data_IF_625498061704
#
_entry.id   IF_625498061704
#
_cell.length_a   1.000
_cell.length_b   1.000
_cell.length_c   1.000
_cell.angle_alpha   90.00
_cell.angle_beta   90.00
_cell.angle_gamma   90.00
#
_symmetry.space_group_name_H-M   'P 1'
#
loop_
_entity.id
_entity.type
_entity.pdbx_description
1 polymer ?
#
# COMPACT_ATOMS: atom_id res chain seq x y z
N UNK A 1 17.72 21.51 -7.45
CA UNK A 1 16.49 21.20 -7.42
C UNK A 1 15.26 21.88 -7.11
N UNK A 2 14.25 22.07 -7.93
CA UNK A 2 12.91 22.15 -7.47
C UNK A 2 12.27 22.44 -6.14
N UNK A 3 11.92 22.76 -5.30
CA UNK A 3 10.97 22.22 -3.96
C UNK A 3 10.20 21.83 -3.98
N UNK A 4 9.82 20.88 -2.95
CA UNK A 4 9.01 20.21 -2.90
C UNK A 4 7.42 20.64 -2.89
N UNK A 5 6.37 20.71 -3.19
CA UNK A 5 5.41 20.91 -3.00
C UNK A 5 4.34 20.10 -1.87
N UNK A 6 4.57 18.49 -2.00
CA UNK A 6 3.95 18.02 -1.50
C UNK A 6 4.57 16.82 -1.06
N UNK A 7 4.87 16.64 0.18
CA UNK A 7 5.89 15.24 0.64
C UNK A 7 4.78 14.43 1.92
N UNK A 8 4.35 12.95 1.09
CA UNK A 8 3.98 11.81 1.53
C UNK A 8 4.41 11.22 2.37
N UNK A 9 4.85 10.71 4.17
CA UNK A 9 5.36 9.91 4.77
C UNK A 9 4.10 8.66 5.36
N UNK A 10 5.04 7.49 5.03
CA UNK A 10 3.68 6.15 5.44
C UNK A 10 4.22 5.34 4.50
N UNK A 11 3.84 4.33 5.36
CA UNK A 11 3.91 2.96 4.78
C UNK A 11 3.43 2.79 3.30
N UNK A 12 4.33 2.09 1.90
CA UNK A 12 3.91 1.47 0.64
C UNK A 12 3.70 -0.18 0.66
N UNK A 13 2.78 -0.89 -0.01
CA UNK A 13 2.15 -2.05 -0.51
C UNK A 13 2.30 -2.17 -1.80
N UNK A 14 1.87 -3.57 -1.41
CA UNK A 14 1.44 -4.28 -3.39
C UNK A 14 0.37 -4.64 -2.72
N UNK A 15 -0.84 -4.63 -3.09
CA UNK A 15 -1.95 -5.09 -2.71
C UNK A 15 -2.52 -6.22 -4.10
N UNK A 16 -2.71 -7.42 -3.28
CA UNK A 16 -3.14 -8.44 -4.54
C UNK A 16 -4.71 -8.77 -4.06
N UNK A 17 -5.50 -8.44 -5.21
CA UNK A 17 -6.56 -8.32 -4.88
C UNK A 17 -7.18 -9.72 -5.93
N UNK A 18 -7.35 -10.24 -4.74
CA UNK A 18 -8.17 -12.21 -4.91
C UNK A 18 -9.40 -12.20 -5.04
N UNK A 19 -9.91 -11.80 -6.20
CA UNK A 19 -12.01 -12.11 -6.45
C UNK A 19 -12.00 -13.49 -5.81
N UNK A 20 -12.86 -13.63 -4.79
CA UNK A 20 -13.50 -14.88 -4.22
C UNK A 20 -14.97 -15.33 -5.54
N UNK A 21 -14.99 -16.64 -5.79
CA UNK A 21 -16.14 -17.25 -6.52
C UNK A 21 -17.00 -17.66 -5.56
N UNK A 22 -16.47 -18.46 -4.19
CA UNK A 22 -17.26 -19.13 -3.68
C UNK A 22 -16.83 -18.99 -2.08
N UNK A 23 -17.71 -17.75 -1.27
CA UNK A 23 -17.88 -17.58 0.12
C UNK A 23 -18.80 -17.48 0.19
N UNK A 24 -19.24 -16.79 1.88
CA UNK A 24 -20.52 -16.22 2.51
C UNK A 24 -19.78 -15.17 3.26
N UNK A 25 -21.36 -15.09 3.37
CA UNK A 25 -21.13 -13.93 4.14
C UNK A 25 -21.64 -14.05 5.57
N UNK A 26 -21.57 -13.75 7.16
CA UNK A 26 -22.31 -14.21 8.17
C UNK A 26 -22.36 -13.04 8.71
N UNK A 27 -23.32 -12.00 9.28
CA UNK A 27 -23.34 -10.90 10.22
C UNK A 27 -24.13 -11.71 10.93
N UNK A 28 -24.12 -10.58 12.36
CA UNK A 28 -25.20 -10.42 13.43
C UNK A 28 -26.78 -9.61 12.83
N UNK A 29 -27.62 -10.14 13.92
CA UNK A 29 -28.58 -9.34 13.76
C UNK A 29 -28.74 -8.67 13.07
N UNK A 30 -27.99 -7.35 13.59
CA UNK A 30 -27.74 -6.03 13.15
C UNK A 30 -27.25 -5.52 11.84
N UNK A 31 -26.89 -6.44 11.65
CA UNK A 31 -25.41 -6.32 10.00
C UNK A 31 -24.31 -5.94 10.88
N UNK A 32 -24.16 -6.47 11.96
CA UNK A 32 -22.91 -5.98 12.71
C UNK A 32 -21.57 -6.87 13.01
N UNK A 33 -20.68 -7.12 12.61
CA UNK A 33 -19.41 -8.06 12.88
C UNK A 33 -19.75 -9.03 12.13
N UNK A 34 -19.89 -8.78 10.64
CA UNK A 34 -19.91 -9.82 9.71
C UNK A 34 -18.44 -10.46 9.21
N UNK A 35 -18.62 -11.57 8.91
CA UNK A 35 -17.50 -12.48 8.94
C UNK A 35 -17.59 -13.07 7.30
N UNK A 36 -16.69 -12.92 6.84
CA UNK A 36 -16.33 -13.71 5.47
C UNK A 36 -15.69 -15.27 5.89
N UNK A 37 -16.85 -16.09 5.25
CA UNK A 37 -16.76 -17.77 5.31
C UNK A 37 -16.24 -18.27 4.37
N UNK A 38 -15.37 -19.50 4.42
CA UNK A 38 -14.72 -20.05 3.81
C UNK A 38 -14.71 -21.72 4.02
N UNK A 39 -15.11 -22.51 2.94
CA UNK A 39 -14.91 -24.17 3.64
C UNK A 39 -13.96 -24.62 4.16
N UNK A 40 -13.67 -25.19 5.08
CA UNK A 40 -12.56 -24.93 5.79
C UNK A 40 -11.25 -26.77 4.92
N UNK A 41 -10.20 -26.65 4.93
CA UNK A 41 -9.21 -27.53 3.97
C UNK A 41 -9.70 -27.92 2.94
N UNK A 42 -10.11 -27.06 2.02
CA UNK A 42 -11.17 -27.03 0.58
C UNK A 42 -9.81 -26.52 -0.39
N UNK A 43 -9.85 -26.85 -1.18
CA UNK A 43 -9.49 -26.10 -2.67
C UNK A 43 -10.40 -24.77 -3.15
N UNK A 44 -10.15 -24.17 -2.87
CA UNK A 44 -11.85 -23.28 -3.04
C UNK A 44 -10.53 -22.39 -4.94
N UNK A 45 -11.57 -22.70 -6.13
CA UNK A 45 -11.08 -21.61 -6.62
C UNK A 45 -11.66 -20.16 -6.64
N UNK A 46 -10.46 -19.43 -7.31
CA UNK A 46 -10.70 -17.82 -7.62
C UNK A 46 -10.82 -17.51 -8.72
N UNK A 47 -11.64 -16.41 -8.58
CA UNK A 47 -11.90 -16.07 -10.53
C UNK A 47 -10.40 -15.64 -10.91
N UNK A 48 -10.04 -14.36 -10.23
CA UNK A 48 -8.83 -13.92 -10.88
C UNK A 48 -7.87 -13.38 -9.93
N UNK A 49 -6.39 -12.74 -9.97
CA UNK A 49 -5.79 -12.16 -8.98
C UNK A 49 -5.32 -10.85 -9.74
N UNK A 50 -5.42 -9.77 -9.14
CA UNK A 50 -4.91 -8.39 -9.92
C UNK A 50 -3.59 -7.65 -8.56
N UNK A 51 -2.60 -7.62 -9.25
CA UNK A 51 -1.61 -7.33 -8.20
C UNK A 51 -1.55 -5.48 -8.41
N UNK A 52 -1.78 -4.92 -7.77
CA UNK A 52 -1.12 -3.19 -7.74
C UNK A 52 -0.48 -2.61 -7.05
N UNK A 53 0.90 -2.37 -6.88
CA UNK A 53 1.66 -1.94 -6.61
C UNK A 53 2.39 -0.78 -6.38
N UNK A 54 2.60 -0.05 -5.38
CA UNK A 54 3.13 1.42 -4.81
C UNK A 54 1.47 2.10 -4.14
N UNK A 55 0.79 1.48 -3.54
CA UNK A 55 -0.56 1.49 -3.14
C UNK A 55 -0.23 1.55 -1.37
N UNK A 56 -1.63 2.16 -0.56
CA UNK A 56 -1.28 2.65 0.43
C UNK A 56 -1.85 4.17 0.45
N UNK A 57 -2.11 4.67 2.39
CA UNK A 57 -2.93 5.88 1.94
C UNK A 57 -1.94 7.14 1.87
N UNK A 58 -0.52 6.52 2.31
CA UNK A 58 0.42 7.80 1.56
C UNK A 58 0.66 7.96 0.14
N UNK A 59 0.68 6.92 -0.29
CA UNK A 59 1.33 6.20 -1.85
C UNK A 59 -0.01 7.19 -2.68
N UNK A 60 -1.45 6.62 -2.17
CA UNK A 60 -2.30 7.22 -2.58
C UNK A 60 -2.77 9.02 -2.61
N UNK A 61 -1.87 9.56 -1.61
CA UNK A 61 -2.47 11.11 -1.29
C UNK A 61 -1.13 10.97 -2.41
N UNK A 62 0.17 10.60 -2.29
CA UNK A 62 1.22 11.41 -3.01
C UNK A 62 1.15 11.17 -4.71
N UNK A 63 -0.01 10.22 -4.85
CA UNK A 63 -0.21 10.06 -6.63
C UNK A 63 -1.66 11.18 -6.82
N UNK A 64 -2.53 11.16 -5.71
CA UNK A 64 -3.18 12.33 -5.89
C UNK A 64 -2.62 13.74 -6.26
N UNK A 65 -1.72 14.08 -5.38
CA UNK A 65 -1.03 15.43 -5.49
C UNK A 65 0.05 15.53 -6.78
N UNK A 66 0.27 14.81 -7.10
CA UNK A 66 1.21 14.69 -8.61
C UNK A 66 0.12 14.92 -9.49
N UNK A 67 -1.20 14.22 -9.76
CA UNK A 67 -1.66 14.24 -10.87
C UNK A 67 -2.72 15.45 -10.77
N UNK A 68 -2.67 16.57 -9.46
CA UNK A 68 -3.19 17.46 -9.02
C UNK A 68 -2.33 18.60 -9.93
N UNK A 69 -1.09 17.92 -10.25
CA UNK A 69 0.28 19.16 -10.81
C UNK A 69 1.06 19.48 -9.60
N UNK A 70 1.25 19.18 -8.36
CA UNK A 70 2.01 19.42 -7.16
C UNK A 70 3.32 18.64 -8.06
N UNK A 71 4.72 19.14 -7.10
CA UNK A 71 5.74 18.57 -7.00
C UNK A 71 5.64 17.63 -5.81
N UNK A 72 5.12 16.24 -5.84
CA UNK A 72 5.26 14.94 -4.74
C UNK A 72 5.95 14.42 -4.78
N UNK A 73 6.43 14.52 -3.25
CA UNK A 73 7.66 13.14 -2.89
C UNK A 73 6.87 12.32 -1.91
N UNK A 74 7.28 10.67 -2.23
CA UNK A 74 7.13 9.82 -0.93
C UNK A 74 8.18 9.36 -0.16
N UNK A 75 8.30 9.39 1.15
CA UNK A 75 8.89 8.99 2.10
C UNK A 75 8.76 8.09 2.46
N UNK A 76 9.41 6.45 2.47
CA UNK A 76 8.66 5.34 3.04
C UNK A 76 9.54 4.48 3.02
N UNK A 77 9.97 3.26 3.86
CA UNK A 77 10.59 1.99 3.71
C UNK A 77 10.36 0.89 2.24
N UNK A 78 11.14 0.28 1.92
CA UNK A 78 10.56 -1.18 0.95
C UNK A 78 11.93 -1.87 0.89
N UNK A 79 11.71 -3.29 0.90
CA UNK A 79 12.48 -4.24 0.96
C UNK A 79 13.81 -4.23 -0.11
N UNK A 80 14.07 -4.96 -0.67
CA UNK A 80 15.48 -5.39 -1.66
C UNK A 80 14.67 -6.60 -2.40
N UNK A 81 13.53 -6.45 -2.93
CA UNK A 81 12.84 -7.42 -3.31
C UNK A 81 12.22 -6.85 -4.77
N UNK A 82 11.48 -7.43 -5.32
CA UNK A 82 11.01 -7.41 -6.71
C UNK A 82 9.66 -6.40 -6.40
N UNK A 83 8.90 -6.88 -5.54
CA UNK A 83 7.92 -5.58 -4.91
C UNK A 83 8.28 -4.13 -4.87
N UNK A 84 9.71 -3.90 -4.01
CA UNK A 84 10.61 -3.08 -4.08
C UNK A 84 10.21 -2.10 -5.20
N UNK A 85 10.94 -2.74 -6.34
CA UNK A 85 11.01 -2.27 -7.70
C UNK A 85 9.45 -2.01 -8.43
N UNK A 86 8.82 -2.41 -8.51
CA UNK A 86 7.10 -2.51 -9.02
C UNK A 86 6.94 -1.46 -8.19
N UNK A 87 6.77 -1.26 -6.87
CA UNK A 87 6.45 0.27 -6.49
C UNK A 87 6.73 1.43 -6.37
N UNK A 88 8.12 1.09 -6.30
CA UNK A 88 9.32 2.35 -7.26
C UNK A 88 8.93 2.61 -8.73
N UNK A 89 9.03 1.65 -9.66
CA UNK A 89 8.21 2.08 -10.83
C UNK A 89 7.18 2.55 -10.65
N UNK A 90 6.20 2.39 -10.12
CA UNK A 90 4.73 2.86 -10.50
C UNK A 90 4.55 4.36 -9.94
N UNK A 91 5.64 5.07 -8.80
CA UNK A 91 5.56 6.09 -8.31
C UNK A 91 6.32 7.16 -9.75
N UNK A 92 7.67 6.44 -10.28
CA UNK A 92 8.25 7.41 -11.25
C UNK A 92 7.27 7.31 -12.10
N UNK A 93 6.07 6.17 -12.60
CA UNK A 93 5.27 6.80 -13.77
C UNK A 93 4.26 7.96 -13.42
N UNK A 94 3.95 8.26 -12.36
CA UNK A 94 2.71 9.31 -11.74
C UNK A 94 4.36 10.86 -11.66
N UNK A 95 5.19 10.69 -11.51
CA UNK A 95 6.11 11.55 -11.51
C UNK A 95 6.52 11.86 -10.02
N UNK A 96 6.57 11.19 -9.11
CA UNK A 96 6.65 11.09 -8.27
C UNK A 96 8.35 11.06 -7.81
N UNK A 97 8.31 11.97 -7.04
CA UNK A 97 9.94 11.67 -6.29
C UNK A 97 10.52 10.65 -5.45
N UNK A 98 11.05 9.73 -5.73
CA UNK A 98 11.77 8.40 -5.16
C UNK A 98 12.63 8.63 -3.92
N UNK A 99 13.13 9.91 -3.86
CA UNK A 99 14.68 10.23 -3.50
C UNK A 99 14.90 10.11 -2.06
N UNK A 100 13.57 9.54 -1.37
CA UNK A 100 13.20 9.76 0.09
C UNK A 100 12.40 8.10 0.25
N UNK A 101 12.73 7.15 -0.19
CA UNK A 101 12.66 5.96 -0.33
C UNK A 101 13.87 4.94 0.47
N UNK A 102 13.65 4.20 1.83
CA UNK A 102 14.80 3.95 1.85
C UNK A 102 14.18 2.14 2.04
N UNK A 103 15.17 1.67 1.11
CA UNK A 103 15.66 -0.25 0.88
C UNK A 103 15.95 -0.81 2.08
N UNK A 104 15.66 -1.79 2.74
CA UNK A 104 15.97 -2.39 3.44
C UNK A 104 16.73 -3.93 3.12
N UNK A 105 17.91 -3.99 3.10
CA UNK A 105 18.39 -5.16 2.75
C UNK A 105 18.24 -6.77 3.71
N UNK A 106 17.70 -7.37 3.03
CA UNK A 106 17.42 -8.83 4.15
C UNK A 106 15.43 -8.75 4.30
N UNK A 107 15.14 -7.43 4.14
CA UNK A 107 13.53 -7.41 4.30
C UNK A 107 12.76 -7.41 2.72
N UNK A 108 11.58 -8.07 3.16
CA UNK A 108 10.49 -8.09 1.93
C UNK A 108 9.54 -6.83 2.09
N UNK A 109 9.46 -6.03 0.45
CA UNK A 109 8.30 -5.30 1.09
C UNK A 109 6.63 -5.81 1.39
N UNK A 110 5.76 -4.80 2.22
CA UNK A 110 5.01 -4.92 2.59
C UNK A 110 4.01 -5.46 1.28
N UNK A 111 3.16 -6.52 2.14
CA UNK A 111 2.19 -7.34 0.74
C UNK A 111 0.92 -8.17 1.44
N UNK A 112 0.13 -7.06 1.16
CA UNK A 112 -1.56 -8.04 1.49
C UNK A 112 -2.07 -8.52 0.51
N UNK A 113 -2.90 -9.29 1.00
CA UNK A 113 -4.08 -10.30 0.08
C UNK A 113 -5.22 -9.18 0.68
N UNK A 114 -5.83 -8.82 -0.79
CA UNK A 114 -7.04 -8.14 -0.64
C UNK A 114 -8.09 -9.35 -1.10
N UNK A 115 -9.51 -9.84 -0.49
CA UNK A 115 -9.94 -11.16 -0.20
C UNK A 115 -11.36 -9.84 -1.07
N UNK A 116 -11.39 -10.30 -2.49
CA UNK A 116 -12.64 -9.65 -3.18
C UNK A 116 -13.93 -10.06 -3.28
N UNK A 117 -14.84 -10.35 -2.32
CA UNK A 117 -16.25 -10.59 -2.34
C UNK A 117 -17.19 -10.37 -2.62
N UNK A 118 -18.29 -10.18 -3.22
CA UNK A 118 -18.98 -9.18 -3.66
C UNK A 118 -18.80 -7.71 -3.97
N UNK A 119 -19.27 -6.86 -3.35
CA UNK A 119 -18.98 -4.78 -3.40
C UNK A 119 -18.29 -5.00 -2.28
N UNK A 120 -17.27 -5.72 -1.51
CA UNK A 120 -16.79 -5.48 -0.26
C UNK A 120 -15.30 -6.34 -0.74
N UNK A 121 -14.59 -5.69 0.47
CA UNK A 121 -13.27 -6.42 0.56
C UNK A 121 -12.47 -6.75 2.45
N UNK A 122 -12.51 -7.84 2.32
CA UNK A 122 -11.31 -8.29 3.42
C UNK A 122 -10.01 -8.18 3.58
N UNK A 123 -9.19 -7.15 4.23
CA UNK A 123 -7.63 -7.44 3.27
C UNK A 123 -6.83 -8.21 4.55
N UNK A 124 -6.15 -9.27 4.26
CA UNK A 124 -5.28 -9.64 4.95
C UNK A 124 -3.64 -9.06 5.04
N UNK A 125 -3.83 -8.18 6.08
CA UNK A 125 -2.70 -7.12 6.48
C UNK A 125 -1.11 -7.88 6.66
N UNK A 126 0.31 -7.32 6.14
CA UNK A 126 1.01 -7.58 6.84
C UNK A 126 2.43 -6.96 6.59
N UNK A 127 2.74 -6.25 7.78
CA UNK A 127 3.59 -5.32 7.13
C UNK A 127 4.92 -5.56 7.99
N UNK A 128 6.26 -5.40 7.16
CA UNK A 128 7.70 -5.77 7.52
C UNK A 128 7.45 -5.12 8.93
N UNK A 129 8.91 -4.86 9.75
CA UNK A 129 9.05 -4.11 10.84
C UNK A 129 10.64 -3.51 10.49
N UNK A 130 10.38 -2.43 9.63
CA UNK A 130 11.51 -1.77 9.37
C UNK A 130 12.10 -0.65 10.29
N UNK A 131 13.70 -0.79 10.70
CA UNK A 131 13.93 0.33 11.34
C UNK A 131 13.27 1.96 10.60
N UNK A 132 12.50 2.65 10.91
CA UNK A 132 12.11 3.98 10.41
C UNK A 132 13.53 5.07 10.54
N UNK A 133 13.98 5.80 9.73
CA UNK A 133 14.99 6.62 10.42
C UNK A 133 14.17 7.99 9.45
N UNK A 134 14.18 8.62 10.17
CA UNK A 134 13.41 9.95 10.07
C UNK A 134 15.03 10.91 9.23
N UNK A 135 15.29 10.66 8.52
CA UNK A 135 16.58 11.54 7.87
C UNK A 135 15.87 12.72 7.57
N UNK A 136 16.19 14.15 8.16
CA UNK A 136 15.89 15.45 7.39
C UNK A 136 17.14 15.54 6.92
N UNK A 137 16.68 15.50 5.24
CA UNK A 137 17.14 17.14 4.78
C UNK A 137 16.04 17.35 3.70
N UNK A 138 14.75 16.99 4.10
CA UNK A 138 13.80 18.14 2.99
C UNK A 138 13.95 19.41 3.39
N UNK A 139 14.11 20.00 1.87
CA UNK A 139 13.99 21.01 1.90
C UNK A 139 12.80 21.66 1.81
N UNK A 140 12.50 22.04 3.42
CA UNK A 140 10.59 22.70 3.61
C UNK A 140 9.52 22.14 2.58
N UNK A 141 9.23 20.73 2.12
CA UNK A 141 8.08 20.81 1.50
C UNK A 141 6.65 21.54 2.08
N UNK A 142 6.10 22.12 1.69
CA UNK A 142 4.79 23.21 1.52
C UNK A 142 4.03 22.65 2.51
N UNK A 143 3.36 21.24 2.57
CA UNK A 143 3.09 19.76 3.00
C UNK A 143 3.68 19.04 2.79
N UNK A 144 3.16 18.15 4.26
CA UNK A 144 3.63 16.94 5.00
C UNK A 144 2.10 16.51 5.27
N UNK A 145 1.85 15.08 4.88
CA UNK A 145 0.99 13.93 5.07
C UNK A 145 1.59 12.71 5.66
N UNK A 146 1.52 12.49 7.04
CA UNK A 146 1.69 11.47 7.75
C UNK A 146 0.66 10.72 8.37
N UNK A 147 0.74 9.39 7.95
CA UNK A 147 0.00 7.95 7.66
C UNK A 147 0.46 7.03 7.80
N UNK A 148 0.20 5.94 8.65
CA UNK A 148 0.24 4.45 8.46
C UNK A 148 2.03 4.02 8.43
N UNK A 149 2.24 4.46 9.27
CA UNK A 149 3.53 3.80 9.57
C UNK A 149 3.44 2.47 10.74
N UNK A 150 4.09 1.55 10.16
CA UNK A 150 3.94 0.39 10.95
C UNK A 150 3.54 0.03 12.08
N UNK A 151 3.04 -1.05 12.87
CA UNK A 151 2.98 -1.29 14.35
C UNK A 151 4.12 -1.83 14.65
#
# INVERSE_FOLDING_TARGET
MKPIDFLAIGDVVVDAFIRLHQASVHCNINNSNCEICMPFAEKIPYEFVEEIAGVGNGPNAAVSAARLGLRSAMMTNVGSDENANKCISAFKKDGISTKHITRHKGFKTNYHYVLWYEDERTILVKHEAFKYKFVPPWRNPKWVYITSLGA
#
